data_IF_706991400321
#
_entry.id   IF_706991400321
#
_cell.length_a   1.000
_cell.length_b   1.000
_cell.length_c   1.000
_cell.angle_alpha   90.00
_cell.angle_beta   90.00
_cell.angle_gamma   90.00
#
_symmetry.space_group_name_H-M   'P 1'
#
loop_
_entity.id
_entity.type
_entity.pdbx_description
1 polymer ?
#
# COMPACT_ATOMS: atom_id res chain seq x y z
N UNK A 1 11.74 -14.53 4.38
CA UNK A 1 10.83 -14.11 3.44
C UNK A 1 10.03 -12.94 3.57
N UNK A 2 9.48 -11.79 2.96
CA UNK A 2 8.90 -10.95 3.05
C UNK A 2 7.31 -11.32 3.27
N UNK A 3 6.46 -11.05 4.34
CA UNK A 3 5.46 -11.65 4.57
C UNK A 3 4.22 -10.73 3.35
N UNK A 4 4.58 -9.40 2.95
CA UNK A 4 3.74 -8.89 1.89
C UNK A 4 4.05 -9.66 0.51
N UNK A 5 4.91 -10.40 0.27
CA UNK A 5 5.06 -11.10 -0.89
C UNK A 5 4.55 -12.17 -1.29
N UNK A 6 3.85 -12.65 0.40
CA UNK A 6 2.57 -14.13 0.33
C UNK A 6 1.74 -13.67 0.64
N UNK A 7 0.75 -12.58 0.56
CA UNK A 7 -0.25 -12.38 0.47
C UNK A 7 -0.51 -12.19 2.05
N UNK A 8 0.38 -12.80 2.99
CA UNK A 8 0.17 -12.86 4.32
C UNK A 8 -0.01 -11.35 5.03
N UNK A 9 -0.78 -10.85 4.73
CA UNK A 9 -0.96 -9.02 4.87
C UNK A 9 -1.55 -9.22 6.88
N UNK A 10 -1.96 -9.97 7.19
CA UNK A 10 -2.10 -9.71 8.81
C UNK A 10 -0.81 -9.76 9.58
N UNK A 11 -0.14 -10.83 9.65
CA UNK A 11 1.12 -11.44 9.61
C UNK A 11 1.83 -10.20 9.47
N UNK A 12 2.08 -9.50 8.22
CA UNK A 12 2.67 -8.64 7.82
C UNK A 12 2.58 -7.24 8.67
N UNK A 13 1.53 -7.31 9.18
CA UNK A 13 1.00 -6.20 9.82
C UNK A 13 1.62 -6.08 11.54
N UNK A 14 1.49 -7.52 12.23
CA UNK A 14 1.98 -7.62 13.39
C UNK A 14 3.26 -7.57 13.67
N UNK A 15 4.20 -8.57 12.54
CA UNK A 15 5.44 -8.44 13.04
C UNK A 15 5.89 -6.60 12.42
N UNK A 16 5.06 -6.24 11.78
CA UNK A 16 5.70 -4.87 11.40
C UNK A 16 5.34 -3.78 12.67
N UNK A 17 4.14 -3.87 13.24
CA UNK A 17 3.54 -3.17 14.80
C UNK A 17 4.54 -3.18 15.65
N UNK A 18 4.69 -4.98 15.60
CA UNK A 18 5.90 -5.07 16.94
C UNK A 18 7.74 -4.51 16.81
N UNK A 19 7.63 -4.29 15.19
CA UNK A 19 8.98 -4.69 14.69
C UNK A 19 9.06 -2.71 15.29
N UNK A 20 7.77 -1.99 14.55
CA UNK A 20 7.81 -0.27 15.02
C UNK A 20 7.89 0.10 16.31
N UNK A 21 7.34 -0.74 17.55
CA UNK A 21 7.25 -0.55 18.53
C UNK A 21 8.62 -0.85 19.18
N UNK A 22 9.56 -1.87 18.90
CA UNK A 22 11.02 -1.41 19.20
C UNK A 22 11.91 -0.60 18.82
N UNK A 23 12.18 -1.05 17.37
CA UNK A 23 12.86 0.03 16.50
C UNK A 23 12.01 1.13 15.70
N UNK A 24 11.33 2.26 15.47
CA UNK A 24 10.74 2.52 14.95
C UNK A 24 11.84 2.68 13.46
N UNK A 25 11.02 2.69 12.40
CA UNK A 25 11.68 2.82 11.21
C UNK A 25 10.42 3.25 10.02
N UNK A 26 10.83 3.86 9.15
CA UNK A 26 10.39 4.20 7.84
C UNK A 26 9.90 3.23 7.24
N UNK A 27 10.81 1.80 7.24
CA UNK A 27 10.30 0.49 6.47
C UNK A 27 9.12 0.03 6.71
N UNK A 28 9.03 -0.04 8.15
CA UNK A 28 8.18 -0.57 9.31
C UNK A 28 6.94 0.17 8.70
N UNK A 29 6.88 1.47 8.77
CA UNK A 29 5.46 2.25 8.11
C UNK A 29 4.66 1.86 6.88
N UNK A 30 5.93 1.78 5.95
CA UNK A 30 5.56 0.93 4.54
C UNK A 30 4.83 -0.08 5.11
N UNK A 31 5.47 -1.04 5.56
CA UNK A 31 4.88 -2.38 5.33
C UNK A 31 3.50 -2.67 6.23
N UNK A 32 3.40 -1.20 7.18
CA UNK A 32 1.98 -1.46 8.10
C UNK A 32 1.12 -0.64 6.80
N UNK A 33 1.38 0.45 6.45
CA UNK A 33 0.18 0.62 4.98
C UNK A 33 -0.12 0.39 4.41
N UNK A 34 1.20 -0.77 3.47
CA UNK A 34 0.63 -1.53 2.50
C UNK A 34 -0.36 -3.01 3.16
N UNK A 35 -0.06 -3.14 4.18
CA UNK A 35 -0.83 -4.44 4.87
C UNK A 35 -2.43 -4.30 4.98
N UNK A 36 -2.22 -2.81 5.73
CA UNK A 36 -3.42 -2.31 5.55
C UNK A 36 -4.51 -1.84 4.97
N UNK A 37 -3.90 -1.86 3.90
CA UNK A 37 -4.54 -1.20 2.71
C UNK A 37 -4.83 -2.49 2.39
N UNK A 38 -4.23 -3.36 1.96
CA UNK A 38 -4.63 -4.49 1.44
C UNK A 38 -5.52 -5.39 2.09
N UNK A 39 -5.56 -5.42 3.19
CA UNK A 39 -6.63 -6.41 4.31
C UNK A 39 -7.71 -5.13 4.06
N UNK A 40 -8.40 -4.03 3.40
CA UNK A 40 -9.15 -3.30 3.65
C UNK A 40 -9.78 -3.78 2.15
N UNK A 41 -9.07 -4.06 1.22
CA UNK A 41 -9.40 -4.47 0.03
C UNK A 41 -9.89 -5.97 0.05
N UNK A 42 -9.67 -6.38 0.93
CA UNK A 42 -9.89 -8.37 1.29
C UNK A 42 -11.51 -8.01 1.54
N UNK A 43 -11.14 -7.25 2.52
CA UNK A 43 -12.78 -7.09 3.59
C UNK A 43 -13.84 -6.60 2.27
N UNK A 44 -13.50 -5.48 1.49
CA UNK A 44 -14.65 -4.72 0.85
C UNK A 44 -14.80 -6.20 -0.52
N UNK A 45 -13.88 -7.16 -0.87
CA UNK A 45 -13.86 -7.50 -1.80
C UNK A 45 -15.22 -9.27 -1.03
N UNK A 46 -15.42 -9.11 0.63
CA UNK A 46 -16.01 -9.81 1.15
C UNK A 46 -17.03 -9.79 1.37
N UNK A 47 -17.20 -8.35 1.99
CA UNK A 47 -18.47 -7.18 2.17
C UNK A 47 -19.05 -6.80 1.37
N UNK A 48 -18.32 -6.16 0.08
CA UNK A 48 -19.16 -5.66 -0.55
C UNK A 48 -18.55 -4.26 -0.31
N UNK A 49 -19.40 -3.50 -1.39
CA UNK A 49 -18.82 -1.78 -1.28
C UNK A 49 -19.71 -1.04 0.17
N UNK A 50 -20.05 -1.72 0.95
CA UNK A 50 -20.57 -0.90 2.18
C UNK A 50 -19.44 -0.45 2.57
N UNK A 51 -19.48 0.90 2.83
CA UNK A 51 -18.49 1.57 3.19
C UNK A 51 -18.79 1.59 5.18
N UNK A 52 -17.98 0.83 5.55
CA UNK A 52 -17.81 1.03 7.08
C UNK A 52 -16.91 1.69 7.32
N UNK A 53 -17.49 2.54 9.16
CA UNK A 53 -16.42 3.12 9.62
C UNK A 53 -15.58 2.88 10.01
N UNK A 54 -15.35 1.52 10.00
CA UNK A 54 -14.10 0.34 10.52
C UNK A 54 -13.49 0.88 9.45
N UNK A 55 -13.72 0.18 8.39
CA UNK A 55 -13.43 0.25 6.86
C UNK A 55 -12.22 1.53 6.78
N UNK A 56 -12.43 2.84 6.65
CA UNK A 56 -12.37 4.33 6.59
C UNK A 56 -11.66 4.59 7.59
N UNK A 57 -11.57 4.52 9.13
CA UNK A 57 -10.29 3.98 10.11
C UNK A 57 -9.05 3.45 9.47
N UNK A 58 -8.96 2.29 8.91
CA UNK A 58 -8.28 1.30 8.58
C UNK A 58 -7.51 1.93 7.25
N UNK A 59 -8.23 2.31 6.30
CA UNK A 59 -7.73 3.36 4.86
C UNK A 59 -7.20 4.83 5.26
N UNK A 60 -7.49 5.14 6.76
CA UNK A 60 -7.04 6.33 7.30
C UNK A 60 -5.71 6.14 7.72
N UNK A 61 -5.53 4.75 8.60
CA UNK A 61 -4.43 4.48 9.43
C UNK A 61 -3.36 4.24 8.39
N UNK A 62 -3.91 3.40 7.16
CA UNK A 62 -3.29 3.19 6.17
C UNK A 62 -2.12 4.31 5.27
N UNK A 63 -3.04 5.40 5.15
CA UNK A 63 -2.51 6.14 4.53
C UNK A 63 -1.71 7.02 5.40
N UNK A 64 -1.65 7.19 6.56
CA UNK A 64 -0.83 7.98 7.42
C UNK A 64 0.24 7.22 7.45
N UNK A 65 0.48 6.30 7.64
CA UNK A 65 1.31 5.17 8.15
C UNK A 65 2.17 5.51 6.50
N UNK A 66 2.00 5.12 5.36
CA UNK A 66 2.55 5.53 3.92
C UNK A 66 3.06 6.57 4.22
N UNK A 67 2.26 7.74 4.40
CA UNK A 67 2.97 9.25 4.42
C UNK A 67 3.83 9.51 5.13
N UNK A 68 3.72 8.56 6.58
CA UNK A 68 5.36 8.85 7.40
C UNK A 68 6.32 7.93 6.60
N UNK A 69 5.83 6.98 5.91
CA UNK A 69 7.34 6.25 5.21
C UNK A 69 7.62 7.07 4.01
N UNK A 70 6.81 7.57 4.05
CA UNK A 70 6.94 8.89 1.93
C UNK A 70 8.20 9.64 2.65
N UNK A 71 7.94 10.24 3.73
CA UNK A 71 8.63 11.61 3.75
C UNK A 71 9.89 10.90 4.67
N UNK A 72 10.33 10.18 4.51
CA UNK A 72 11.43 9.64 5.14
C UNK A 72 12.83 10.24 4.11
N UNK A 73 13.89 10.33 4.32
CA UNK A 73 15.40 10.76 3.57
C UNK A 73 15.62 9.46 2.47
N UNK A 74 15.38 8.53 3.50
CA UNK A 74 15.47 6.99 2.12
C UNK A 74 14.38 7.22 0.92
N UNK A 75 13.16 7.03 1.08
CA UNK A 75 12.26 7.26 0.20
C UNK A 75 12.54 8.11 -0.53
N UNK A 76 12.72 9.56 -0.15
CA UNK A 76 13.36 10.78 -1.09
C UNK A 76 13.91 10.56 -2.41
N UNK A 77 15.15 9.66 -1.60
CA UNK A 77 16.81 9.70 -2.24
C UNK A 77 15.73 8.40 -3.41
N UNK A 78 15.47 7.39 -3.10
CA UNK A 78 14.59 6.47 -4.12
C UNK A 78 13.86 7.00 -5.22
N UNK A 79 13.48 7.95 -4.69
CA UNK A 79 12.47 8.80 -5.95
C UNK A 79 13.42 9.35 -7.06
N UNK A 80 14.73 9.80 -6.77
CA UNK A 80 15.37 10.37 -7.98
C UNK A 80 16.14 9.27 -8.92
N UNK A 81 16.09 8.20 -8.27
CA UNK A 81 16.92 6.95 -9.02
C UNK A 81 15.98 6.31 -9.95
N UNK A 82 14.34 6.54 -9.63
CA UNK A 82 13.48 5.64 -10.13
C UNK A 82 13.14 5.28 -11.67
N UNK A 83 13.72 5.57 -12.62
CA UNK A 83 13.93 5.24 -13.72
C UNK A 83 14.33 3.69 -14.36
N UNK A 84 14.86 2.95 -13.20
CA UNK A 84 15.48 1.57 -13.57
C UNK A 84 14.51 0.60 -12.72
N UNK A 85 13.83 1.11 -11.50
CA UNK A 85 14.53 -0.22 -10.42
C UNK A 85 12.88 -0.60 -10.41
N UNK A 86 12.85 -2.50 -10.70
CA UNK A 86 11.47 -3.13 -10.45
C UNK A 86 11.44 -3.85 -9.32
N UNK A 87 11.87 -3.36 -8.59
CA UNK A 87 11.16 -4.01 -7.28
C UNK A 87 11.02 -3.09 -6.00
N UNK A 88 9.89 -3.44 -5.35
CA UNK A 88 9.91 -2.60 -4.21
C UNK A 88 10.75 -2.89 -3.25
N UNK A 89 10.50 -1.54 -2.61
CA UNK A 89 9.94 -0.58 -1.95
C UNK A 89 10.03 0.81 -2.84
N UNK A 90 9.11 1.13 -3.13
CA UNK A 90 8.93 2.99 -3.57
C UNK A 90 8.60 2.53 -5.28
N UNK A 91 8.08 1.96 -5.63
CA UNK A 91 7.11 1.52 -7.29
C UNK A 91 6.05 3.13 -7.42
N UNK A 92 6.17 3.16 -8.80
CA UNK A 92 5.21 3.96 -9.22
C UNK A 92 3.91 3.60 -8.48
N UNK A 93 3.78 2.56 -8.63
CA UNK A 93 2.38 1.71 -7.98
C UNK A 93 1.69 2.17 -6.47
N UNK A 94 3.00 2.55 -5.48
CA UNK A 94 2.93 3.18 -4.35
C UNK A 94 2.66 4.30 -4.53
N UNK A 95 2.42 5.03 -5.55
CA UNK A 95 1.68 6.54 -5.31
C UNK A 95 0.48 6.43 -6.06
N UNK A 96 0.27 5.59 -6.52
CA UNK A 96 -1.02 5.27 -7.06
C UNK A 96 -1.96 4.41 -5.99
N UNK A 97 -1.84 4.12 -5.33
CA UNK A 97 -2.13 3.38 -3.92
C UNK A 97 -2.61 4.79 -2.86
N UNK A 98 -1.19 5.77 -2.58
CA UNK A 98 -1.66 6.71 -1.94
C UNK A 98 -3.04 7.88 -2.46
N UNK A 99 -2.84 7.87 -3.98
CA UNK A 99 -3.59 8.65 -4.48
C UNK A 99 -4.96 8.22 -4.40
N UNK A 100 -5.12 6.54 -4.74
CA UNK A 100 -6.21 5.86 -4.17
C UNK A 100 -6.70 6.00 -3.27
N UNK A 101 -5.97 6.02 -1.88
CA UNK A 101 -6.37 6.14 -0.44
C UNK A 101 -7.30 7.56 -0.10
N UNK A 102 -6.65 8.65 -0.96
CA UNK A 102 -6.81 9.60 -1.00
C UNK A 102 -8.28 9.91 -1.40
N UNK A 103 -8.74 9.51 -2.54
CA UNK A 103 -9.35 9.99 -3.13
C UNK A 103 -10.97 9.00 -2.64
N UNK A 104 -10.66 7.82 -1.87
CA UNK A 104 -11.53 6.87 -1.09
C UNK A 104 -12.11 7.71 0.18
N UNK A 105 -11.00 8.27 0.90
CA UNK A 105 -11.31 9.16 1.92
C UNK A 105 -11.77 10.42 1.58
N UNK A 106 -11.95 11.03 0.81
CA UNK A 106 -12.62 12.57 0.43
C UNK A 106 -14.24 12.20 -0.14
N UNK A 107 -14.23 10.69 -0.83
CA UNK A 107 -15.71 10.63 -0.97
C UNK A 107 -16.72 10.84 -0.04
N UNK A 108 -15.91 9.96 1.20
CA UNK A 108 -17.13 9.77 2.34
C UNK A 108 -16.95 11.55 2.64
N UNK A 109 -16.25 12.50 2.75
CA UNK A 109 -16.11 14.13 3.00
C UNK A 109 -17.10 14.70 2.48
N UNK A 110 -17.08 14.21 0.86
CA UNK A 110 -18.37 14.80 -0.35
C UNK A 110 -19.42 13.83 -0.17
N UNK A 111 -20.71 13.80 0.47
CA UNK A 111 -21.73 13.21 -0.02
C UNK A 111 -22.09 13.95 -0.76
N UNK A 112 -22.37 12.76 -1.92
CA UNK A 112 -23.02 13.05 -3.37
C UNK A 112 -21.89 12.98 -4.55
N UNK A 113 -20.94 12.19 -4.83
CA UNK A 113 -21.21 11.19 -6.15
C UNK A 113 -20.29 9.97 -6.54
N UNK A 114 -21.17 9.56 -7.32
CA UNK A 114 -21.26 8.16 -7.71
C UNK A 114 -19.60 8.20 -8.26
N UNK A 115 -18.97 7.41 -7.58
CA UNK A 115 -17.24 7.48 -8.37
C UNK A 115 -17.71 5.50 -8.86
N UNK A 116 -17.44 5.08 -10.07
CA UNK A 116 -17.69 4.21 -10.36
C UNK A 116 -16.08 3.52 -9.81
N UNK A 117 -16.36 1.96 -9.48
CA UNK A 117 -15.32 1.34 -8.63
C UNK A 117 -14.46 1.39 -9.40
N UNK A 118 -13.52 1.43 -9.62
CA UNK A 118 -12.11 1.12 -10.25
C UNK A 118 -11.66 0.15 -9.15
N UNK A 119 -11.45 -0.89 -9.84
CA UNK A 119 -10.50 -1.72 -8.70
C UNK A 119 -8.98 -1.81 -8.80
N UNK A 120 -8.20 -1.34 -7.88
CA UNK A 120 -7.02 -1.71 -8.00
C UNK A 120 -6.37 -2.90 -7.66
N UNK A 121 -5.43 -3.46 -8.50
CA UNK A 121 -4.58 -4.41 -8.33
C UNK A 121 -3.96 -4.29 -7.21
N UNK A 122 -3.63 -6.18 -6.60
CA UNK A 122 -3.07 -6.02 -4.98
C UNK A 122 -1.83 -5.34 -5.68
N UNK A 123 -1.09 -4.14 -4.37
CA UNK A 123 -0.17 -3.87 -4.30
C UNK A 123 0.58 -4.44 -3.41
N UNK A 124 2.05 -4.35 -3.78
CA UNK A 124 2.94 -5.28 -2.85
C UNK A 124 3.53 -6.45 -2.92
N UNK A 125 2.61 -7.42 -3.52
CA UNK A 125 2.26 -9.03 -4.13
C UNK A 125 3.03 -9.16 -5.40
N UNK A 126 3.83 -7.99 -6.37
CA UNK A 126 4.36 -8.54 -7.47
C UNK A 126 5.22 -9.02 -7.33
N UNK A 127 5.11 -10.17 -7.13
CA UNK A 127 6.56 -11.00 -8.02
C UNK A 127 5.65 -11.02 -9.46
N UNK A 128 6.72 -9.76 -10.13
CA UNK A 128 6.65 -9.10 -11.53
C UNK A 128 7.10 -10.74 -11.61
N UNK A 129 6.69 -11.73 -12.36
CA UNK A 129 7.22 -12.96 -12.84
C UNK A 129 8.00 -12.22 -13.58
N UNK A 130 9.25 -13.08 -13.91
CA UNK A 130 10.35 -12.47 -14.91
C UNK A 130 9.73 -11.66 -16.38
N UNK A 131 10.28 -10.54 -16.29
CA UNK A 131 10.07 -9.56 -17.26
C UNK A 131 11.17 -9.79 -18.53
N UNK A 132 10.82 -10.69 -19.36
CA UNK A 132 11.68 -11.93 -20.40
C UNK A 132 11.70 -10.24 -21.19
N UNK A 133 12.04 -9.17 -21.02
CA UNK A 133 12.89 -8.11 -21.54
C UNK A 133 14.36 -8.27 -21.99
N UNK A 134 14.67 -8.98 -22.88
CA UNK A 134 16.07 -8.90 -23.44
C UNK A 134 17.12 -9.63 -23.15
N UNK A 135 16.85 -11.26 -23.30
CA UNK A 135 18.12 -11.96 -24.04
C UNK A 135 18.34 -11.04 -25.28
N UNK A 136 18.87 -9.71 -25.67
CA UNK A 136 19.63 -9.93 -27.40
C UNK A 136 20.85 -10.46 -27.52
N UNK A 137 20.97 -11.35 -28.48
CA UNK A 137 21.85 -12.26 -29.04
C UNK A 137 22.66 -10.65 -29.86
#
# INVERSE_FOLDING_TARGET
VCHLQLDEFQNALEISEAGNARHPSPQFHYHIGVALANLGLDQEDREGFAHTDARAEQWQKALDSLKKARSSAEAQSRRKERKEACKSPWLMYDDELINWLEKQLETRHTSSSMCEPQMMPRIGTQQVGWCPCSYRV
#
